data_IF_729499541906
#
_entry.id   IF_729499541906
#
_cell.length_a   1.000
_cell.length_b   1.000
_cell.length_c   1.000
_cell.angle_alpha   90.00
_cell.angle_beta   90.00
_cell.angle_gamma   90.00
#
_symmetry.space_group_name_H-M   'P 1'
#
loop_
_entity.id
_entity.type
_entity.pdbx_description
1 polymer ?
#
# COMPACT_ATOMS: atom_id res chain seq x y z
N UNK A 1 45.61 44.58 10.01
CA UNK A 1 44.60 44.65 10.17
C UNK A 1 43.68 43.78 10.77
N UNK A 2 43.48 43.58 11.44
CA UNK A 2 42.71 41.71 12.16
C UNK A 2 41.05 42.35 12.28
N UNK A 3 40.69 40.91 11.30
CA UNK A 3 39.35 41.08 11.47
C UNK A 3 39.00 39.88 12.64
N UNK A 4 38.69 39.95 13.65
CA UNK A 4 38.10 38.69 14.46
C UNK A 4 36.49 38.78 14.25
N UNK A 5 36.77 37.60 13.40
CA UNK A 5 35.31 37.03 13.32
C UNK A 5 35.08 35.86 14.67
N UNK A 6 33.61 36.33 15.18
CA UNK A 6 32.96 35.46 16.47
C UNK A 6 32.40 34.71 15.95
N UNK A 7 31.92 33.20 16.37
CA UNK A 7 31.22 32.41 15.64
C UNK A 7 29.83 32.74 16.57
N UNK A 8 28.56 32.39 16.29
CA UNK A 8 27.18 32.56 16.40
C UNK A 8 27.17 30.88 16.41
N UNK A 9 26.77 30.61 17.71
CA UNK A 9 25.87 28.86 17.48
C UNK A 9 24.85 29.32 17.72
N UNK A 10 24.11 28.82 17.30
CA UNK A 10 22.27 28.53 17.44
C UNK A 10 21.74 27.13 18.00
N UNK A 11 21.74 27.30 19.26
CA UNK A 11 21.32 26.51 20.44
C UNK A 11 21.01 27.09 21.66
N UNK A 12 19.91 27.30 22.21
CA UNK A 12 18.85 26.38 22.67
C UNK A 12 17.35 26.79 22.64
N UNK A 13 16.65 26.20 21.93
CA UNK A 13 15.02 26.87 22.55
C UNK A 13 14.60 25.67 23.73
N UNK A 14 13.67 27.13 24.67
CA UNK A 14 13.29 26.58 25.82
C UNK A 14 11.84 25.11 25.61
N UNK A 15 11.65 24.48 26.22
CA UNK A 15 10.87 23.67 26.25
C UNK A 15 9.50 24.22 26.26
N UNK A 16 8.20 24.36 25.48
CA UNK A 16 7.06 24.87 25.71
C UNK A 16 6.00 24.35 26.89
N UNK A 17 5.96 24.18 27.46
CA UNK A 17 4.60 24.16 28.15
C UNK A 17 3.78 22.60 28.01
N UNK A 18 3.68 21.98 29.64
CA UNK A 18 2.68 20.37 29.89
C UNK A 18 1.37 21.29 29.55
N UNK A 19 0.87 20.41 28.23
CA UNK A 19 -0.61 20.12 28.03
C UNK A 19 -1.16 18.85 28.96
N UNK A 20 -1.67 19.88 29.65
CA UNK A 20 -3.07 19.26 30.32
C UNK A 20 -3.83 17.95 29.93
N UNK A 21 -3.58 17.00 29.45
CA UNK A 21 -4.35 15.98 29.28
C UNK A 21 -5.70 15.59 30.54
N UNK A 22 -6.80 16.07 30.30
CA UNK A 22 -7.85 15.64 31.07
C UNK A 22 -8.10 13.76 31.30
N UNK A 23 -8.13 13.53 31.70
CA UNK A 23 -8.39 11.92 32.21
C UNK A 23 -9.79 11.20 31.79
N UNK A 24 -10.05 11.01 30.67
CA UNK A 24 -11.47 10.36 30.11
C UNK A 24 -11.70 9.41 31.44
N UNK A 25 -12.66 9.32 32.18
CA UNK A 25 -13.23 8.51 33.11
C UNK A 25 -13.52 7.52 32.22
N UNK A 26 -13.63 6.41 33.10
CA UNK A 26 -14.34 4.64 32.58
C UNK A 26 -15.63 4.82 33.26
N UNK A 27 -16.49 4.78 32.31
CA UNK A 27 -17.86 4.48 33.04
C UNK A 27 -17.97 2.82 32.36
N UNK A 28 -18.15 2.13 33.30
CA UNK A 28 -19.24 0.91 33.00
C UNK A 28 -20.71 1.27 32.71
N UNK A 29 -21.72 0.60 32.12
CA UNK A 29 -22.84 0.22 31.47
C UNK A 29 -22.87 -1.26 31.21
N UNK A 30 -22.77 -2.23 32.05
CA UNK A 30 -23.68 -3.17 31.51
C UNK A 30 -25.19 -3.04 31.39
N UNK A 31 -25.64 -3.57 30.38
CA UNK A 31 -26.31 -3.38 29.04
C UNK A 31 -26.67 -4.97 28.47
N UNK A 32 -27.93 -5.16 29.20
CA UNK A 32 -28.99 -6.62 28.98
C UNK A 32 -28.64 -7.16 27.73
N UNK A 33 -29.04 -8.82 28.11
CA UNK A 33 -29.32 -9.21 26.99
C UNK A 33 -31.02 -9.18 26.28
N UNK A 34 -31.59 -9.93 25.33
CA UNK A 34 -32.35 -10.01 24.97
C UNK A 34 -32.89 -8.88 24.15
N UNK A 35 -33.66 -8.68 22.80
CA UNK A 35 -33.62 -9.71 21.77
C UNK A 35 -34.50 -9.40 20.09
N UNK A 36 -33.79 -9.77 18.93
CA UNK A 36 -34.33 -11.23 18.60
C UNK A 36 -33.84 -11.10 17.16
N UNK A 37 -34.55 -12.12 16.59
CA UNK A 37 -34.49 -12.62 14.87
C UNK A 37 -34.60 -11.52 13.76
N UNK A 38 -33.47 -11.61 13.25
CA UNK A 38 -33.14 -10.84 11.70
C UNK A 38 -33.09 -11.35 10.60
N UNK A 39 -33.66 -12.64 10.90
CA UNK A 39 -33.20 -13.40 9.44
C UNK A 39 -33.83 -12.88 7.96
N UNK A 40 -33.88 -11.74 7.68
CA UNK A 40 -34.10 -11.02 6.33
C UNK A 40 -33.45 -11.89 5.19
N UNK A 41 -33.87 -12.51 4.56
CA UNK A 41 -33.33 -13.68 3.73
C UNK A 41 -34.26 -13.53 2.74
N UNK A 42 -34.11 -12.12 1.80
CA UNK A 42 -35.29 -11.93 0.26
C UNK A 42 -34.82 -12.70 -0.54
N UNK A 43 -36.16 -13.10 -1.14
CA UNK A 43 -35.90 -14.58 -1.73
C UNK A 43 -35.30 -14.57 -3.12
N UNK A 44 -35.04 -16.31 -3.81
CA UNK A 44 -33.97 -16.04 -4.65
C UNK A 44 -35.47 -15.94 -5.82
N UNK A 45 -35.27 -15.13 -6.28
CA UNK A 45 -36.33 -13.99 -7.68
C UNK A 45 -35.59 -13.66 -8.91
N UNK A 46 -35.76 -14.40 -9.73
CA UNK A 46 -35.77 -13.89 -11.19
C UNK A 46 -34.31 -12.86 -11.68
N UNK A 47 -33.82 -13.88 -12.76
CA UNK A 47 -32.66 -13.56 -13.47
C UNK A 47 -33.28 -12.27 -14.43
N UNK A 48 -33.53 -11.11 -14.31
CA UNK A 48 -33.62 -10.10 -15.28
C UNK A 48 -31.83 -9.38 -15.58
N UNK A 49 -31.86 -9.48 -17.07
CA UNK A 49 -30.31 -9.52 -17.68
C UNK A 49 -30.25 -7.77 -16.88
N UNK A 50 -28.97 -8.18 -16.96
CA UNK A 50 -28.04 -6.61 -16.05
C UNK A 50 -27.59 -6.64 -17.69
N UNK A 51 -28.37 -5.51 -18.31
CA UNK A 51 -27.27 -4.44 -19.81
C UNK A 51 -26.27 -3.92 -18.48
N UNK A 52 -25.38 -4.03 -19.47
CA UNK A 52 -24.26 -3.54 -19.49
C UNK A 52 -23.97 -1.69 -18.48
N UNK A 53 -24.63 -2.12 -17.18
CA UNK A 53 -24.29 -0.88 -16.74
C UNK A 53 -22.65 -0.57 -16.26
N UNK A 54 -22.25 -0.13 -17.51
CA UNK A 54 -20.42 0.60 -17.06
C UNK A 54 -20.84 1.19 -15.48
N UNK A 55 -20.01 0.34 -14.86
CA UNK A 55 -19.40 0.56 -13.62
C UNK A 55 -19.24 2.05 -13.26
N UNK A 56 -19.68 3.18 -12.47
CA UNK A 56 -19.40 4.73 -12.89
C UNK A 56 -17.66 4.41 -12.09
N UNK A 57 -16.45 4.95 -13.36
CA UNK A 57 -15.74 4.77 -13.07
C UNK A 57 -15.18 5.35 -11.92
N UNK A 58 -14.07 4.14 -11.15
CA UNK A 58 -13.61 4.95 -9.39
C UNK A 58 -12.87 6.04 -9.60
N UNK A 59 -13.63 7.46 -9.59
CA UNK A 59 -13.30 8.33 -9.61
C UNK A 59 -11.76 8.60 -9.21
N UNK A 60 -10.75 8.95 -9.86
CA UNK A 60 -9.53 9.06 -9.54
C UNK A 60 -8.27 7.95 -9.80
N UNK A 61 -8.65 6.66 -10.02
CA UNK A 61 -8.70 5.57 -10.14
C UNK A 61 -7.49 5.24 -11.79
N UNK A 62 -6.29 5.12 -11.47
CA UNK A 62 -5.54 4.52 -12.62
C UNK A 62 -5.61 3.53 -13.26
N UNK A 63 -6.95 3.67 -14.32
CA UNK A 63 -6.76 2.51 -15.14
C UNK A 63 -5.97 1.97 -16.56
N UNK A 64 -5.45 0.44 -15.90
CA UNK A 64 -4.56 -0.26 -16.20
C UNK A 64 -5.80 -1.22 -17.41
N UNK A 65 -4.76 -0.96 -18.83
CA UNK A 65 -5.15 -1.12 -20.17
C UNK A 65 -4.62 -3.33 -19.92
N UNK A 66 -5.17 -3.68 -21.29
CA UNK A 66 -4.79 -5.19 -21.63
C UNK A 66 -2.96 -4.63 -21.16
N UNK A 67 -2.50 -6.02 -21.07
CA UNK A 67 -0.33 -5.29 -21.37
C UNK A 67 -0.19 -5.73 -22.47
N UNK A 68 -0.67 -5.82 -23.03
CA UNK A 68 -0.55 -5.75 -25.07
C UNK A 68 -0.36 -4.31 -25.75
N UNK A 69 -1.30 -3.65 -24.92
CA UNK A 69 -1.75 -2.07 -25.18
C UNK A 69 -1.18 -1.32 -24.18
N UNK A 70 -0.18 -1.37 -23.23
CA UNK A 70 0.67 -1.18 -22.94
C UNK A 70 2.08 -1.06 -22.67
N UNK A 71 2.94 0.23 -22.45
CA UNK A 71 4.18 0.28 -22.71
C UNK A 71 4.63 -1.20 -21.44
N UNK A 72 5.90 -1.82 -21.46
CA UNK A 72 6.61 -2.81 -20.75
C UNK A 72 6.40 -2.20 -19.22
N UNK A 73 6.44 -2.56 -18.35
CA UNK A 73 6.59 -1.81 -17.09
C UNK A 73 8.12 -2.13 -16.98
N UNK A 74 8.76 -0.89 -16.44
CA UNK A 74 9.76 -0.70 -15.28
C UNK A 74 9.95 -1.34 -14.14
N UNK A 75 10.85 -1.82 -13.57
CA UNK A 75 11.02 -2.11 -12.13
C UNK A 75 12.10 -1.31 -11.76
N UNK A 76 12.46 -0.95 -10.48
CA UNK A 76 13.59 -0.21 -9.81
C UNK A 76 13.79 -0.79 -8.33
N UNK A 77 14.89 -1.25 -8.12
CA UNK A 77 15.36 -1.56 -6.46
C UNK A 77 15.48 -0.71 -5.72
N UNK A 78 14.50 -0.25 -4.18
CA UNK A 78 14.83 0.39 -3.61
C UNK A 78 15.59 0.34 -2.55
N UNK A 79 16.49 1.01 -2.36
CA UNK A 79 16.69 0.50 -0.35
C UNK A 79 15.70 1.24 0.67
N UNK A 80 14.41 0.61 0.80
CA UNK A 80 13.30 1.18 1.44
C UNK A 80 13.50 1.67 3.08
N UNK A 81 14.29 0.75 3.57
CA UNK A 81 14.39 1.11 5.42
C UNK A 81 15.62 -0.14 5.69
N UNK A 82 16.08 0.23 7.22
CA UNK A 82 16.82 -0.65 7.62
C UNK A 82 15.65 -1.56 8.91
N UNK A 83 16.28 -2.84 8.85
CA UNK A 83 15.66 -3.86 10.20
C UNK A 83 15.89 -2.67 11.72
N UNK A 84 15.40 -3.50 12.67
CA UNK A 84 15.80 -2.95 13.92
C UNK A 84 17.40 -4.04 14.37
N UNK A 85 17.96 -4.52 13.73
CA UNK A 85 19.31 -4.67 13.49
C UNK A 85 20.54 -4.08 13.17
N UNK A 86 19.89 -2.66 12.02
CA UNK A 86 20.64 -2.08 11.19
C UNK A 86 20.86 -2.93 10.10
N UNK A 87 20.64 -3.34 9.63
CA UNK A 87 20.26 -4.29 7.92
C UNK A 87 19.77 -3.99 7.38
N UNK A 88 20.20 -3.36 5.88
CA UNK A 88 19.27 -2.77 5.07
C UNK A 88 18.35 -3.95 4.87
N UNK A 89 17.06 -3.37 4.24
CA UNK A 89 15.99 -3.95 3.35
C UNK A 89 15.93 -3.52 1.83
N UNK A 90 15.90 -3.90 0.83
CA UNK A 90 15.64 -3.80 -0.04
C UNK A 90 14.06 -4.13 -0.97
N UNK A 91 13.58 -3.31 -1.50
CA UNK A 91 12.30 -3.88 -2.06
C UNK A 91 12.35 -3.24 -3.62
N UNK A 92 11.63 -4.13 -4.43
CA UNK A 92 11.29 -4.10 -5.91
C UNK A 92 10.30 -3.38 -6.37
N UNK A 93 10.50 -2.18 -6.57
CA UNK A 93 8.92 -1.16 -7.14
C UNK A 93 8.85 -1.13 -8.54
N UNK A 94 7.60 -2.11 -8.97
CA UNK A 94 7.16 -1.86 -10.53
C UNK A 94 6.52 -0.63 -10.51
N UNK A 95 6.89 -0.01 -11.86
CA UNK A 95 6.01 1.14 -12.35
C UNK A 95 5.21 0.64 -13.36
N UNK A 96 3.94 0.95 -13.50
CA UNK A 96 2.92 0.68 -14.96
C UNK A 96 2.49 1.72 -15.22
N UNK A 97 2.32 1.87 -16.73
CA UNK A 97 2.03 2.90 -17.21
C UNK A 97 0.81 2.77 -17.15
N UNK A 98 -0.54 3.64 -17.19
CA UNK A 98 -1.93 3.04 -17.51
C UNK A 98 -2.54 4.01 -18.44
N UNK A 99 -3.73 4.32 -18.71
CA UNK A 99 -4.67 5.20 -19.64
C UNK A 99 -4.32 6.63 -19.29
N UNK A 100 -3.96 7.46 -20.21
CA UNK A 100 -3.81 9.57 -19.56
C UNK A 100 -2.68 9.10 -19.36
N UNK A 101 -1.59 8.29 -19.25
CA UNK A 101 -0.30 8.62 -19.04
C UNK A 101 0.17 8.58 -17.39
N UNK A 102 -0.78 8.00 -16.40
CA UNK A 102 -0.64 8.25 -15.47
C UNK A 102 0.11 6.55 -14.61
N UNK A 103 1.25 7.11 -13.92
CA UNK A 103 1.80 5.73 -13.31
C UNK A 103 1.54 5.30 -12.21
N UNK A 104 1.13 3.89 -12.50
CA UNK A 104 0.90 3.16 -11.18
C UNK A 104 2.04 2.32 -10.56
N UNK A 105 2.65 2.95 -9.18
CA UNK A 105 3.76 1.99 -8.74
C UNK A 105 2.71 0.54 -7.62
N UNK A 106 3.88 -0.24 -7.71
CA UNK A 106 3.40 -1.66 -7.04
C UNK A 106 4.49 -2.21 -6.36
N UNK A 107 4.42 -1.86 -5.22
CA UNK A 107 5.97 -2.87 -4.36
C UNK A 107 5.43 -4.47 -4.05
N UNK A 108 6.87 -5.11 -3.90
CA UNK A 108 7.25 -6.44 -3.67
C UNK A 108 7.05 -6.85 -2.39
N UNK A 109 7.43 -7.59 -1.80
CA UNK A 109 7.61 -7.70 0.04
C UNK A 109 9.14 -7.21 0.13
N UNK A 110 9.43 -6.11 1.13
CA UNK A 110 10.80 -6.04 1.19
C UNK A 110 11.74 -7.41 1.96
N UNK A 111 12.95 -7.75 0.95
CA UNK A 111 13.73 -8.56 1.19
C UNK A 111 15.31 -8.08 1.92
N UNK A 112 15.85 -9.25 2.54
CA UNK A 112 17.13 -8.97 3.24
C UNK A 112 18.68 -8.49 2.01
N UNK A 113 18.21 -9.47 0.98
CA UNK A 113 19.06 -9.24 -0.12
C UNK A 113 18.62 -8.44 -1.40
N UNK A 114 19.83 -7.80 -1.98
CA UNK A 114 19.20 -7.17 -3.26
C UNK A 114 18.99 -7.77 -4.45
N UNK A 115 19.48 -9.28 -4.54
CA UNK A 115 19.18 -9.94 -5.59
C UNK A 115 17.61 -10.67 -5.55
N UNK A 116 17.62 -11.43 -4.12
CA UNK A 116 16.18 -11.86 -4.06
C UNK A 116 15.00 -10.35 -4.34
N UNK A 117 15.38 -9.23 -4.11
CA UNK A 117 14.26 -7.93 -4.54
C UNK A 117 14.51 -8.06 -5.53
N UNK A 118 15.60 -7.97 -6.46
CA UNK A 118 15.72 -8.06 -8.09
C UNK A 118 14.39 -9.16 -9.11
N UNK A 119 14.89 -10.62 -8.61
CA UNK A 119 14.39 -11.82 -8.77
C UNK A 119 12.42 -11.23 -8.50
N UNK A 120 12.27 -11.03 -6.97
CA UNK A 120 10.82 -10.46 -7.04
C UNK A 120 10.38 -9.60 -8.19
N UNK A 121 10.89 -8.17 -8.54
CA UNK A 121 10.83 -7.52 -9.72
C UNK A 121 10.88 -8.11 -10.83
N UNK A 122 11.53 -9.33 -11.23
CA UNK A 122 11.55 -9.72 -12.69
C UNK A 122 10.44 -10.80 -12.88
N UNK A 123 9.85 -11.54 -11.67
CA UNK A 123 8.69 -12.11 -11.21
C UNK A 123 7.44 -11.51 -11.43
N UNK A 124 7.29 -10.10 -10.69
CA UNK A 124 6.62 -9.24 -11.52
C UNK A 124 5.95 -8.54 -12.88
N UNK A 125 7.68 -8.56 -12.91
CA UNK A 125 7.25 -7.89 -14.78
C UNK A 125 6.35 -9.21 -15.38
N UNK A 126 6.98 -10.10 -15.53
CA UNK A 126 7.10 -11.39 -16.16
C UNK A 126 5.31 -11.60 -15.86
N UNK A 127 4.72 -11.77 -14.53
CA UNK A 127 3.44 -11.83 -14.25
C UNK A 127 2.25 -11.17 -14.54
N UNK A 128 2.89 -9.41 -14.82
CA UNK A 128 2.51 -8.59 -15.80
C UNK A 128 2.00 -8.88 -16.91
N UNK A 129 3.20 -9.52 -17.97
CA UNK A 129 3.24 -9.52 -19.35
C UNK A 129 2.25 -10.57 -19.92
N UNK A 130 2.42 -11.75 -18.90
CA UNK A 130 1.71 -13.13 -18.76
C UNK A 130 0.16 -12.68 -18.48
N UNK A 131 -0.62 -12.34 -17.26
CA UNK A 131 -0.90 -12.62 -17.09
C UNK A 131 -2.33 -11.08 -16.64
N UNK A 132 -1.29 -9.97 -16.45
CA UNK A 132 -1.72 -8.64 -16.75
C UNK A 132 -2.24 -8.20 -14.50
N UNK A 133 -3.04 -7.09 -14.71
CA UNK A 133 -3.36 -7.47 -13.64
C UNK A 133 -3.97 -8.20 -12.39
N UNK A 134 -5.09 -8.84 -12.79
CA UNK A 134 -4.91 -10.34 -11.97
C UNK A 134 -3.71 -11.11 -11.25
N UNK A 135 -2.82 -11.47 -12.38
CA UNK A 135 -1.99 -12.28 -12.06
C UNK A 135 -1.16 -11.27 -10.85
N UNK A 136 -0.84 -10.85 -10.90
CA UNK A 136 -0.07 -9.47 -10.03
C UNK A 136 -0.91 -9.19 -8.60
N UNK A 137 -2.40 -9.62 -8.28
CA UNK A 137 -2.76 -9.54 -7.59
C UNK A 137 -2.67 -11.23 -7.11
N UNK A 138 -2.95 -12.03 -7.17
CA UNK A 138 -2.50 -13.45 -6.66
C UNK A 138 -1.12 -13.20 -6.31
N UNK A 139 -0.35 -13.29 -7.30
CA UNK A 139 1.17 -12.94 -7.01
C UNK A 139 1.24 -12.33 -5.31
N UNK A 140 0.94 -11.10 -5.20
CA UNK A 140 0.74 -10.42 -4.11
C UNK A 140 0.28 -11.23 -2.80
N UNK A 141 -0.97 -11.72 -3.67
CA UNK A 141 -1.44 -12.45 -2.47
C UNK A 141 -0.35 -13.81 -1.53
N UNK A 142 -0.14 -14.69 -2.76
CA UNK A 142 0.92 -15.63 -2.61
C UNK A 142 2.03 -15.35 -1.64
N UNK A 143 2.68 -14.38 -2.48
CA UNK A 143 3.72 -13.48 -1.80
C UNK A 143 3.61 -13.22 -0.33
N UNK A 144 2.68 -12.56 -0.07
CA UNK A 144 1.85 -12.44 1.92
C UNK A 144 1.63 -13.47 2.34
N UNK A 145 0.64 -14.59 2.03
CA UNK A 145 0.47 -16.28 2.87
C UNK A 145 2.29 -16.61 2.79
N UNK A 146 2.85 -16.83 2.05
CA UNK A 146 4.19 -17.63 2.30
C UNK A 146 4.89 -17.37 3.50
N UNK A 147 4.70 -15.49 3.68
CA UNK A 147 5.59 -14.90 5.23
C UNK A 147 4.94 -15.91 6.47
N UNK A 148 3.36 -16.51 6.55
CA UNK A 148 2.94 -17.07 7.69
C UNK A 148 3.31 -18.49 7.93
N UNK A 149 4.05 -19.31 7.44
CA UNK A 149 4.27 -20.45 7.32
C UNK A 149 5.65 -20.31 7.89
#
# INVERSE_FOLDING_TARGET
>A
MFFQCVEVVPGIRPLRSLASCPRHIFQQSDGSRYSDRGRGRPNAGEREEREDREEPGFRGGVVIGNPSDTEPPTYEVEQVGKKHNGDPTFQAVLNIKGQGGRIRSLRAPPRANEDDARDDGEEMKDCFMKHGMPGLRELQQKQRRSRIS
#
